data_IF_708699716458
#
_entry.id   IF_708699716458
#
_cell.length_a   1.000
_cell.length_b   1.000
_cell.length_c   1.000
_cell.angle_alpha   90.00
_cell.angle_beta   90.00
_cell.angle_gamma   90.00
#
_symmetry.space_group_name_H-M   'P 1'
#
loop_
_entity.id
_entity.type
_entity.pdbx_description
1 polymer ?
#
# COMPACT_ATOMS: atom_id res chain seq x y z
N UNK A 1 22.43 -3.57 15.41
CA UNK A 1 21.85 -2.97 14.86
C UNK A 1 20.20 -3.67 15.38
N UNK A 2 19.41 -2.94 15.48
CA UNK A 2 17.98 -3.10 15.42
C UNK A 2 17.90 -4.35 13.89
N UNK A 3 16.92 -5.28 14.58
CA UNK A 3 16.03 -6.14 13.67
C UNK A 3 15.34 -5.37 13.47
N UNK A 4 15.72 -4.71 12.10
CA UNK A 4 14.69 -3.70 11.64
C UNK A 4 13.85 -4.64 10.27
N UNK A 5 12.84 -4.98 10.63
CA UNK A 5 11.76 -5.41 9.62
C UNK A 5 11.99 -4.81 8.32
N UNK A 6 12.43 -5.09 7.03
CA UNK A 6 12.67 -4.87 6.08
C UNK A 6 11.61 -3.60 5.84
N UNK A 7 11.54 -2.47 5.95
CA UNK A 7 10.55 -1.14 5.45
C UNK A 7 10.40 -0.31 4.08
N UNK A 8 9.79 -0.76 3.41
CA UNK A 8 9.03 -0.43 2.18
C UNK A 8 8.58 0.90 2.14
N UNK A 9 9.10 2.18 1.09
CA UNK A 9 8.55 3.09 1.12
C UNK A 9 7.75 3.43 -0.05
N UNK A 10 6.19 3.60 -0.35
CA UNK A 10 5.99 4.06 -1.57
C UNK A 10 5.56 5.53 -1.16
N UNK A 11 5.23 6.12 -2.71
CA UNK A 11 4.55 7.55 -3.07
C UNK A 11 3.16 7.46 -3.02
N UNK A 12 2.64 8.34 -2.39
CA UNK A 12 1.07 7.87 -2.44
C UNK A 12 0.55 9.46 -3.70
N UNK A 13 0.01 8.26 -4.69
CA UNK A 13 -0.46 8.49 -6.19
C UNK A 13 -2.04 9.31 -5.66
N UNK A 14 -1.87 10.81 -5.89
CA UNK A 14 -2.91 11.79 -5.60
C UNK A 14 -3.56 11.73 -6.60
N UNK A 15 -5.03 11.82 -6.78
CA UNK A 15 -6.20 11.53 -8.05
C UNK A 15 -5.47 13.01 -9.25
N UNK A 16 -5.06 14.37 -8.76
CA UNK A 16 -4.94 15.23 -9.31
C UNK A 16 -3.78 14.98 -10.24
N UNK A 17 -3.04 14.33 -9.95
CA UNK A 17 -1.65 13.97 -10.66
C UNK A 17 -1.90 13.05 -11.97
N UNK A 18 -2.84 12.53 -12.44
CA UNK A 18 -3.14 11.87 -13.32
C UNK A 18 -3.60 12.72 -14.54
N UNK A 19 -4.35 13.60 -14.39
CA UNK A 19 -5.00 14.14 -15.62
C UNK A 19 -4.19 15.48 -16.34
N UNK A 20 -2.78 15.23 -15.92
CA UNK A 20 -2.13 16.35 -16.24
C UNK A 20 -1.09 15.69 -17.74
N UNK A 21 -1.32 14.86 -18.02
CA UNK A 21 -0.99 14.20 -19.22
C UNK A 21 -1.64 14.13 -20.49
N UNK A 22 -2.86 14.29 -20.64
CA UNK A 22 -3.65 14.51 -21.65
C UNK A 22 -4.19 15.97 -22.45
N UNK A 23 -3.26 16.72 -22.31
CA UNK A 23 -3.89 17.55 -23.38
C UNK A 23 -2.31 18.02 -24.76
N UNK A 24 -2.08 17.91 -25.71
CA UNK A 24 -2.26 18.89 -26.45
C UNK A 24 -1.46 18.06 -27.98
N UNK A 25 -2.88 18.10 -28.86
CA UNK A 25 -2.30 18.29 -30.37
C UNK A 25 -3.45 18.91 -30.89
N UNK A 26 -2.87 19.78 -31.10
CA UNK A 26 -3.69 21.25 -32.05
C UNK A 26 -4.13 20.39 -33.68
N UNK A 27 -4.84 20.59 -34.53
CA UNK A 27 -4.74 21.13 -35.97
C UNK A 27 -6.13 21.14 -36.11
N UNK A 28 -6.89 22.31 -36.76
CA UNK A 28 -8.22 22.01 -37.86
C UNK A 28 -8.09 22.38 -39.16
N UNK A 29 -8.56 21.57 -39.54
CA UNK A 29 -8.93 21.84 -41.54
C UNK A 29 -10.59 21.81 -41.74
N UNK A 30 -10.44 22.91 -42.80
CA UNK A 30 -11.82 23.42 -43.27
C UNK A 30 -12.09 22.93 -44.64
N UNK A 31 -13.28 23.56 -45.27
CA UNK A 31 -13.93 23.06 -46.76
C UNK A 31 -14.27 22.24 -46.61
N UNK A 32 -16.15 22.08 -47.39
CA UNK A 32 -16.99 23.25 -48.01
C UNK A 32 -18.01 22.57 -48.78
N UNK A 33 -19.24 23.26 -48.47
CA UNK A 33 -20.48 22.61 -48.99
C UNK A 33 -20.94 22.49 -50.27
N UNK A 34 -21.37 21.64 -51.14
CA UNK A 34 -22.20 22.32 -52.49
C UNK A 34 -23.20 20.92 -52.48
N UNK A 35 -24.70 21.20 -52.79
CA UNK A 35 -25.60 21.36 -53.47
C UNK A 35 -25.44 19.82 -54.52
N UNK A 36 -27.27 19.13 -53.88
CA UNK A 36 -28.00 18.30 -54.58
C UNK A 36 -28.57 19.33 -56.38
N UNK A 37 -29.28 18.53 -57.07
CA UNK A 37 -30.21 17.85 -57.32
C UNK A 37 -30.90 16.88 -58.17
N UNK A 38 -31.63 15.66 -57.60
CA UNK A 38 -33.18 15.59 -58.13
C UNK A 38 -32.13 14.65 -59.94
N UNK A 39 -32.96 13.77 -59.64
CA UNK A 39 -34.44 12.82 -60.72
C UNK A 39 -34.61 11.12 -60.32
N UNK A 40 -35.78 11.08 -60.55
CA UNK A 40 -35.91 9.65 -60.65
C UNK A 40 -37.37 9.12 -61.46
N UNK A 41 -38.02 8.26 -62.20
CA UNK A 41 -38.10 7.09 -61.77
C UNK A 41 -37.78 6.03 -62.55
N UNK A 42 -37.55 5.05 -62.76
CA UNK A 42 -38.85 4.08 -63.38
C UNK A 42 -38.40 2.25 -62.68
N UNK A 43 -39.63 1.70 -62.31
CA UNK A 43 -39.70 0.48 -62.19
C UNK A 43 -38.71 -0.73 -62.61
N UNK A 44 -38.49 -1.96 -62.50
CA UNK A 44 -39.08 -3.25 -62.71
C UNK A 44 -38.48 -4.26 -61.65
N UNK A 45 -39.07 -5.20 -60.85
CA UNK A 45 -39.35 -6.39 -60.71
C UNK A 45 -37.95 -7.43 -59.91
N UNK A 46 -38.72 -8.09 -59.39
CA UNK A 46 -38.92 -9.64 -58.32
C UNK A 46 -37.45 -9.58 -57.63
N UNK A 47 -38.22 -10.54 -56.82
CA UNK A 47 -37.46 -11.80 -56.03
C UNK A 47 -37.11 -11.73 -54.96
N UNK A 48 -37.72 -11.96 -53.75
CA UNK A 48 -37.60 -12.93 -52.52
C UNK A 48 -36.49 -12.40 -51.59
N UNK A 49 -36.73 -12.51 -50.63
CA UNK A 49 -36.17 -11.94 -49.12
C UNK A 49 -35.31 -13.48 -48.58
N UNK A 50 -34.21 -13.40 -48.11
CA UNK A 50 -33.62 -14.33 -46.70
C UNK A 50 -32.29 -14.92 -47.47
N UNK A 51 -31.75 -14.17 -48.08
CA UNK A 51 -30.07 -14.88 -47.27
C UNK A 51 -29.80 -14.50 -45.81
N UNK A 52 -29.77 -15.39 -45.27
CA UNK A 52 -29.72 -15.61 -43.81
C UNK A 52 -27.94 -15.41 -43.63
N UNK A 53 -27.56 -13.99 -43.57
CA UNK A 53 -26.47 -13.78 -43.23
C UNK A 53 -26.72 -13.93 -41.54
N UNK A 54 -25.34 -14.90 -41.34
CA UNK A 54 -25.58 -15.43 -39.94
C UNK A 54 -24.05 -14.72 -39.94
N UNK A 55 -24.19 -13.01 -39.44
CA UNK A 55 -23.63 -12.23 -38.62
C UNK A 55 -22.85 -13.00 -37.23
N UNK A 56 -22.01 -14.27 -37.22
CA UNK A 56 -21.59 -14.34 -35.91
C UNK A 56 -21.11 -13.20 -35.29
N UNK A 57 -21.97 -12.00 -34.41
CA UNK A 57 -20.88 -11.29 -33.70
C UNK A 57 -20.79 -11.69 -32.66
N UNK A 58 -18.94 -11.24 -33.26
CA UNK A 58 -18.07 -11.68 -32.38
C UNK A 58 -18.72 -11.39 -31.08
N UNK A 59 -18.57 -11.58 -29.99
CA UNK A 59 -18.83 -11.41 -28.63
C UNK A 59 -17.53 -10.89 -28.34
N UNK A 60 -17.43 -9.55 -28.12
CA UNK A 60 -16.28 -9.03 -27.43
C UNK A 60 -16.62 -9.12 -26.04
N UNK A 61 -15.50 -10.56 -26.14
CA UNK A 61 -15.18 -10.58 -24.68
C UNK A 61 -14.72 -9.62 -23.91
N UNK A 62 -16.20 -8.62 -22.76
CA UNK A 62 -15.62 -8.08 -21.45
C UNK A 62 -15.00 -8.82 -20.72
N UNK A 63 -13.69 -9.16 -20.96
CA UNK A 63 -12.54 -9.35 -19.88
C UNK A 63 -13.29 -8.84 -18.95
N UNK A 64 -14.22 -9.77 -17.73
CA UNK A 64 -13.87 -8.79 -16.33
C UNK A 64 -12.84 -8.37 -15.69
N UNK A 65 -13.35 -7.27 -14.71
CA UNK A 65 -12.52 -6.62 -14.30
C UNK A 65 -10.93 -7.52 -13.52
N UNK A 66 -9.85 -7.37 -13.04
CA UNK A 66 -8.76 -7.73 -12.70
C UNK A 66 -9.09 -8.48 -11.48
N UNK A 67 -9.88 -7.39 -10.43
CA UNK A 67 -10.52 -7.48 -9.10
C UNK A 67 -11.94 -8.41 -8.85
N UNK A 68 -12.41 -8.77 -10.17
CA UNK A 68 -13.22 -9.46 -9.84
C UNK A 68 -12.97 -11.07 -9.18
N UNK A 69 -14.10 -11.93 -8.69
CA UNK A 69 -14.00 -12.82 -7.98
C UNK A 69 -13.87 -13.76 -9.06
N UNK A 70 -14.50 -13.61 -10.28
CA UNK A 70 -14.59 -14.66 -11.48
C UNK A 70 -12.87 -14.95 -11.65
N UNK A 71 -12.14 -13.53 -11.52
CA UNK A 71 -10.07 -13.66 -11.72
C UNK A 71 -9.74 -13.76 -10.29
N UNK A 72 -10.18 -14.17 -8.98
CA UNK A 72 -9.42 -14.15 -8.28
C UNK A 72 -10.32 -15.19 -7.49
N UNK A 73 -10.33 -16.61 -7.78
CA UNK A 73 -10.92 -18.09 -7.03
C UNK A 73 -10.65 -17.58 -5.29
N UNK A 74 -11.76 -17.70 -4.65
CA UNK A 74 -11.99 -17.96 -3.52
C UNK A 74 -12.53 -16.57 -2.68
N UNK A 75 -12.14 -15.27 -3.47
CA UNK A 75 -12.74 -14.22 -3.27
C UNK A 75 -13.75 -14.40 -2.57
N UNK A 76 -14.25 -13.72 -1.15
CA UNK A 76 -15.72 -13.76 -1.00
C UNK A 76 -16.14 -12.07 -0.61
N UNK A 77 -17.17 -11.45 -1.78
CA UNK A 77 -17.36 -9.71 -1.76
C UNK A 77 -18.61 -9.72 -0.27
N UNK A 78 -18.98 -10.57 -0.14
CA UNK A 78 -20.21 -10.35 0.81
C UNK A 78 -19.05 -10.13 1.83
N UNK A 79 -18.90 -8.86 3.05
CA UNK A 79 -18.52 -9.49 4.32
C UNK A 79 -19.37 -9.95 5.27
N UNK A 80 -19.24 -11.05 6.24
CA UNK A 80 -19.94 -11.99 7.32
C UNK A 80 -20.38 -10.61 8.59
N UNK A 81 -21.61 -10.57 8.83
CA UNK A 81 -22.12 -8.91 9.54
C UNK A 81 -21.10 -9.61 11.01
N UNK A 82 -21.10 -10.64 11.62
CA UNK A 82 -20.00 -10.55 12.67
C UNK A 82 -18.98 -10.47 12.75
N UNK A 83 -18.21 -9.97 11.69
CA UNK A 83 -16.91 -9.44 11.15
C UNK A 83 -16.98 -7.56 11.12
N UNK A 84 -18.21 -7.10 11.02
CA UNK A 84 -18.17 -5.68 10.38
C UNK A 84 -17.30 -4.87 11.76
N UNK A 85 -16.87 -5.00 12.79
CA UNK A 85 -16.30 -4.08 13.53
C UNK A 85 -14.50 -4.67 13.53
N UNK A 86 -14.20 -5.75 12.57
CA UNK A 86 -12.68 -5.99 12.84
C UNK A 86 -11.76 -5.08 12.34
N UNK A 87 -10.69 -4.55 12.46
CA UNK A 87 -9.40 -4.15 11.90
C UNK A 87 -8.34 -4.01 12.07
N UNK A 88 -7.38 -4.05 11.57
CA UNK A 88 -6.04 -4.41 11.61
C UNK A 88 -5.67 -3.74 12.38
N UNK A 89 -5.52 -4.00 13.64
CA UNK A 89 -4.92 -3.25 14.81
C UNK A 89 -3.60 -3.25 14.83
N UNK A 90 -3.03 -4.06 14.71
CA UNK A 90 -0.83 -3.77 14.99
C UNK A 90 -0.28 -5.17 13.95
N UNK A 91 1.10 -4.77 13.85
CA UNK A 91 1.82 -5.75 13.74
C UNK A 91 3.01 -5.78 14.58
N UNK A 92 3.02 -7.07 15.14
CA UNK A 92 4.53 -6.72 16.43
C UNK A 92 5.86 -7.42 15.36
N UNK A 93 6.77 -6.80 15.94
CA UNK A 93 8.33 -7.03 15.95
C UNK A 93 8.70 -7.55 16.91
N UNK A 94 10.12 -8.70 17.47
CA UNK A 94 10.57 -8.27 18.74
C UNK A 94 11.54 -7.72 18.55
N UNK A 95 12.23 -6.61 19.39
CA UNK A 95 13.29 -5.74 19.43
C UNK A 95 14.38 -6.44 20.29
N UNK A 96 15.69 -6.17 19.91
CA UNK A 96 17.00 -6.40 20.69
C UNK A 96 16.98 -5.73 21.40
N UNK A 97 17.02 -3.90 21.38
CA UNK A 97 17.27 -3.26 21.99
C UNK A 97 16.21 -1.97 21.57
N UNK A 98 15.46 -1.86 22.89
CA UNK A 98 14.33 -0.55 22.74
C UNK A 98 14.45 0.95 22.59
N UNK A 99 15.89 1.23 23.22
CA UNK A 99 16.92 2.86 22.49
C UNK A 99 17.05 2.40 21.47
N UNK A 100 17.26 1.86 20.91
CA UNK A 100 17.59 1.50 19.34
C UNK A 100 16.49 2.00 18.48
N UNK A 101 15.54 0.83 18.53
CA UNK A 101 14.11 1.08 18.32
C UNK A 101 13.45 2.24 18.29
N UNK A 102 12.77 2.38 19.63
CA UNK A 102 12.23 3.67 19.54
C UNK A 102 12.74 5.02 18.99
N UNK A 103 14.36 5.25 18.63
CA UNK A 103 15.05 6.25 17.87
C UNK A 103 14.58 6.19 16.63
N UNK A 104 14.68 4.62 15.86
CA UNK A 104 14.13 4.43 14.57
C UNK A 104 12.98 5.23 13.84
N UNK A 105 12.16 4.06 15.00
CA UNK A 105 10.66 4.23 14.66
C UNK A 105 10.51 6.03 14.98
N UNK A 106 10.50 6.40 16.00
CA UNK A 106 10.24 7.81 16.26
C UNK A 106 11.07 8.74 15.82
N UNK A 107 12.07 9.07 15.73
CA UNK A 107 12.81 9.94 14.98
C UNK A 107 13.07 9.88 13.84
N UNK A 108 13.40 9.35 13.16
CA UNK A 108 13.56 8.60 12.01
C UNK A 108 12.56 8.47 10.70
N UNK A 109 11.60 7.71 11.56
CA UNK A 109 10.13 7.28 10.94
C UNK A 109 9.52 8.16 11.22
N UNK A 110 8.97 9.31 11.81
CA UNK A 110 8.18 10.11 12.83
C UNK A 110 6.71 9.43 13.27
N UNK A 111 6.78 8.39 13.79
CA UNK A 111 5.86 7.59 14.70
C UNK A 111 5.91 8.35 16.17
N UNK A 112 4.90 8.42 16.67
CA UNK A 112 4.84 8.50 18.27
C UNK A 112 4.41 7.35 19.17
N UNK A 113 5.23 7.07 20.05
CA UNK A 113 4.84 6.19 21.25
C UNK A 113 3.22 6.38 21.67
N UNK A 114 2.84 5.55 21.49
CA UNK A 114 1.24 5.56 22.37
C UNK A 114 1.06 5.05 23.24
N UNK A 115 1.68 3.69 23.71
CA UNK A 115 1.95 2.94 24.84
C UNK A 115 2.88 2.20 25.35
N UNK A 116 3.46 2.23 26.64
CA UNK A 116 4.07 1.02 27.25
C UNK A 116 3.59 0.30 27.85
N UNK A 117 4.11 -1.02 27.96
CA UNK A 117 3.58 -1.96 28.90
C UNK A 117 4.48 -2.63 29.49
N UNK A 118 4.69 -3.01 30.73
CA UNK A 118 5.91 -3.75 31.24
C UNK A 118 5.07 -5.01 32.07
N UNK A 119 5.85 -6.70 32.07
CA UNK A 119 5.55 -7.44 32.19
C UNK A 119 6.65 -7.90 33.28
N UNK A 120 6.77 -7.48 34.97
CA UNK A 120 8.41 -7.61 35.50
C UNK A 120 8.44 -9.22 35.62
N UNK A 121 6.93 -10.22 35.45
CA UNK A 121 7.23 -11.60 35.83
C UNK A 121 7.45 -12.06 34.77
N UNK A 122 7.54 -11.89 33.43
CA UNK A 122 7.48 -12.33 32.13
C UNK A 122 8.75 -11.87 31.74
N UNK A 123 8.98 -10.78 32.40
CA UNK A 123 10.74 -9.94 32.27
C UNK A 123 10.55 -9.57 30.51
N UNK A 124 9.47 -8.95 30.01
CA UNK A 124 9.15 -8.20 28.51
C UNK A 124 8.70 -7.21 28.51
N UNK A 125 9.22 -5.53 27.90
CA UNK A 125 8.02 -4.49 27.22
C UNK A 125 7.54 -4.84 26.25
N UNK A 126 6.33 -4.19 26.30
CA UNK A 126 5.90 -3.94 24.59
C UNK A 126 5.79 -2.18 24.74
N UNK A 127 5.95 -2.10 23.74
CA UNK A 127 5.84 -0.58 22.62
C UNK A 127 5.24 -0.53 22.00
N UNK A 128 4.16 0.36 22.25
CA UNK A 128 3.20 0.37 20.64
C UNK A 128 3.66 1.81 20.10
N UNK A 129 3.92 2.07 18.69
CA UNK A 129 3.75 2.77 18.10
C UNK A 129 2.80 3.26 16.63
N UNK A 130 2.59 4.70 16.09
CA UNK A 130 1.87 4.73 15.01
C UNK A 130 1.79 6.25 14.68
N UNK A 131 1.34 6.53 13.62
CA UNK A 131 1.26 7.61 12.51
C UNK A 131 -0.30 8.84 13.94
N UNK A 132 -0.05 8.58 14.90
CA UNK A 132 -1.29 9.58 16.01
C UNK A 132 -0.66 10.36 16.50
N UNK A 133 -1.96 11.55 16.89
CA UNK A 133 -1.06 12.50 18.00
C UNK A 133 -1.30 12.29 18.95
N UNK A 134 -0.40 12.18 19.81
CA UNK A 134 -0.59 11.79 21.34
C UNK A 134 -1.13 12.88 22.47
N UNK A 135 -0.98 14.35 21.72
CA UNK A 135 -2.29 15.59 22.01
C UNK A 135 -3.51 15.00 22.28
N UNK A 136 -3.92 14.34 21.99
CA UNK A 136 -5.87 13.83 21.85
C UNK A 136 -6.05 12.39 22.62
N UNK A 137 -4.64 11.74 23.00
CA UNK A 137 -4.51 10.61 23.97
C UNK A 137 -4.62 10.89 25.52
N UNK A 138 -5.68 9.68 26.12
CA UNK A 138 -5.79 10.22 27.17
C UNK A 138 -4.95 10.03 28.33
N UNK A 139 -4.91 11.21 29.41
CA UNK A 139 -3.99 10.92 30.37
C UNK A 139 -4.15 9.60 31.73
N UNK A 140 -5.43 9.26 31.37
CA UNK A 140 -5.58 8.03 32.89
C UNK A 140 -5.07 7.27 31.64
N UNK A 141 -4.37 5.71 32.12
CA UNK A 141 -3.53 5.23 31.94
C UNK A 141 -4.36 4.17 31.04
N UNK A 142 -5.83 3.68 31.73
CA UNK A 142 -6.17 2.46 31.02
C UNK A 142 -7.31 3.31 30.14
N UNK A 143 -8.11 4.34 30.08
CA UNK A 143 -8.66 5.16 29.03
C UNK A 143 -7.66 5.39 27.92
N UNK A 144 -6.23 5.46 28.19
CA UNK A 144 -4.91 5.53 26.74
C UNK A 144 -5.11 4.05 26.80
N UNK A 145 -5.05 2.80 27.53
CA UNK A 145 -4.37 1.71 26.39
C UNK A 145 -5.87 1.25 26.02
N UNK A 146 -6.98 1.52 25.71
CA UNK A 146 -8.52 1.36 24.94
C UNK A 146 -8.00 2.73 24.19
N UNK A 147 -8.02 3.59 24.19
CA UNK A 147 -7.58 4.37 23.32
C UNK A 147 -6.25 3.43 22.31
N UNK A 148 -5.33 3.26 22.70
CA UNK A 148 -4.24 2.53 21.72
C UNK A 148 -4.67 1.31 21.04
N UNK A 149 -5.54 0.78 21.59
CA UNK A 149 -5.50 -0.35 21.28
C UNK A 149 -6.99 -0.54 20.21
N UNK A 150 -7.92 0.84 20.01
CA UNK A 150 -8.36 1.34 19.30
C UNK A 150 -8.17 1.72 17.68
N UNK A 151 -6.23 1.97 17.90
CA UNK A 151 -5.86 2.57 16.60
C UNK A 151 -5.47 1.30 15.82
N UNK A 152 -5.85 2.05 14.14
CA UNK A 152 -4.94 0.68 13.59
C UNK A 152 -3.75 0.87 13.27
N UNK A 153 -3.57 -0.67 12.45
CA UNK A 153 -1.98 -0.04 11.64
C UNK A 153 -1.09 0.53 12.82
N UNK A 154 -1.31 -0.05 13.72
CA UNK A 154 0.33 0.16 15.15
C UNK A 154 0.91 -0.34 14.86
N UNK A 155 1.91 -0.54 15.45
CA UNK A 155 3.59 -1.24 15.32
C UNK A 155 3.90 -1.59 16.87
N UNK A 156 3.90 -2.63 17.60
CA UNK A 156 3.96 -3.07 18.81
C UNK A 156 5.69 -3.91 18.39
N UNK A 157 6.22 -3.42 19.36
CA UNK A 157 7.49 -3.84 19.77
C UNK A 157 7.84 -4.44 21.23
N UNK A 158 8.19 -5.91 20.87
CA UNK A 158 8.76 -6.76 21.93
C UNK A 158 9.36 -6.54 22.32
N UNK A 159 10.06 -6.42 23.62
CA UNK A 159 11.28 -6.41 23.97
C UNK A 159 11.86 -7.19 25.11
N UNK A 160 12.22 -8.52 24.86
CA UNK A 160 12.58 -9.51 26.29
C UNK A 160 13.62 -8.86 26.69
N UNK A 161 14.09 -8.72 28.03
CA UNK A 161 14.89 -7.86 28.94
C UNK A 161 16.16 -8.36 28.90
N UNK A 162 17.12 -7.87 28.95
CA UNK A 162 18.58 -8.61 28.53
C UNK A 162 19.00 -8.89 27.47
N UNK A 163 18.55 -8.75 26.29
CA UNK A 163 18.57 -9.08 24.74
C UNK A 163 19.81 -8.13 24.05
N UNK A 164 19.48 -6.88 24.94
CA UNK A 164 20.53 -5.56 24.25
C UNK A 164 21.51 -5.87 25.07
N UNK A 165 21.82 -6.21 26.36
CA UNK A 165 23.18 -6.66 26.75
C UNK A 165 23.87 -8.01 27.07
N UNK A 166 23.06 -8.94 25.98
CA UNK A 166 23.59 -10.22 25.89
C UNK A 166 24.37 -10.26 24.30
N UNK A 167 25.67 -10.52 25.14
CA UNK A 167 26.93 -10.90 23.71
C UNK A 167 26.62 -12.15 22.53
N UNK A 168 25.54 -12.81 23.39
CA UNK A 168 25.70 -14.61 22.89
C UNK A 168 24.56 -13.95 22.08
N UNK A 169 23.66 -13.55 22.00
CA UNK A 169 22.41 -13.03 21.21
C UNK A 169 22.51 -12.61 19.82
N UNK A 170 22.63 -13.23 19.27
CA UNK A 170 22.97 -12.92 17.73
C UNK A 170 22.17 -11.91 16.66
N UNK A 171 20.93 -11.51 17.47
CA UNK A 171 19.84 -10.70 16.99
C UNK A 171 18.12 -11.39 16.61
N UNK A 172 17.56 -10.55 16.02
CA UNK A 172 16.27 -11.49 15.67
C UNK A 172 16.57 -11.95 14.30
N UNK A 173 15.96 -12.89 13.68
CA UNK A 173 15.44 -12.94 12.18
C UNK A 173 14.83 -12.05 11.86
N UNK A 174 14.67 -11.30 10.24
CA UNK A 174 14.29 -10.92 9.74
C UNK A 174 13.17 -11.36 9.28
N UNK A 175 12.93 -12.62 8.28
CA UNK A 175 12.55 -13.54 8.06
C UNK A 175 12.67 -13.19 6.27
N UNK A 176 13.53 -12.76 5.63
CA UNK A 176 14.31 -12.33 4.83
C UNK A 176 15.34 -13.42 4.15
N UNK A 177 15.84 -14.13 4.75
CA UNK A 177 16.72 -14.89 4.45
C UNK A 177 16.49 -16.76 4.99
N UNK A 178 16.87 -17.51 4.75
CA UNK A 178 16.39 -18.95 5.28
C UNK A 178 16.54 -18.69 7.14
N UNK A 179 15.46 -19.95 7.62
CA UNK A 179 14.12 -19.73 6.78
C UNK A 179 13.23 -18.65 6.73
N UNK A 180 12.66 -18.71 5.71
CA UNK A 180 11.96 -17.60 5.04
C UNK A 180 10.77 -17.73 5.63
N UNK A 181 10.41 -16.00 5.92
CA UNK A 181 8.67 -16.04 6.03
C UNK A 181 8.32 -14.98 6.33
N UNK A 182 7.92 -13.80 7.32
CA UNK A 182 7.77 -12.17 7.17
C UNK A 182 8.51 -11.52 6.65
N UNK A 183 8.25 -10.47 5.70
CA UNK A 183 8.90 -9.71 4.53
C UNK A 183 9.22 -8.71 4.82
N UNK A 184 7.97 -7.61 4.76
CA UNK A 184 8.59 -5.97 5.24
C UNK A 184 6.84 -5.76 5.58
N UNK A 185 7.14 -4.26 6.38
CA UNK A 185 6.27 -3.59 6.49
C UNK A 185 6.24 -2.34 5.21
N UNK A 186 5.24 -1.79 4.62
CA UNK A 186 5.19 -0.99 3.96
C UNK A 186 4.88 0.67 4.57
N UNK A 187 5.16 1.67 4.17
CA UNK A 187 4.87 3.19 4.15
C UNK A 187 4.88 3.70 3.30
N UNK A 188 3.54 4.64 3.58
CA UNK A 188 3.22 5.17 2.09
C UNK A 188 3.76 6.77 2.68
N UNK A 189 4.36 7.40 1.67
CA UNK A 189 4.93 8.99 1.62
C UNK A 189 4.78 9.79 0.98
N UNK A 190 4.75 11.01 0.71
CA UNK A 190 4.58 12.01 -0.37
C UNK A 190 5.46 11.81 -1.48
N UNK A 191 6.66 11.54 -0.76
CA UNK A 191 7.78 11.52 -2.19
C UNK A 191 8.78 10.96 -1.37
N UNK A 192 8.52 9.81 -1.88
CA UNK A 192 9.85 8.53 -1.76
C UNK A 192 11.15 9.32 -2.43
N UNK A 193 11.91 9.90 -2.97
CA UNK A 193 13.14 10.22 -3.25
C UNK A 193 13.70 11.11 -1.77
N UNK A 194 12.22 12.37 -1.61
CA UNK A 194 12.82 13.11 -0.48
C UNK A 194 12.98 12.28 0.83
N UNK A 195 12.09 11.25 1.01
CA UNK A 195 11.89 10.31 1.77
C UNK A 195 13.71 9.81 2.30
N UNK A 196 13.82 9.20 1.18
CA UNK A 196 15.31 8.53 1.00
C UNK A 196 16.33 9.58 1.23
N UNK A 197 16.27 10.46 0.55
CA UNK A 197 17.46 11.63 0.91
C UNK A 197 17.44 11.90 2.21
N UNK A 198 16.60 12.08 3.28
CA UNK A 198 16.35 12.36 4.33
C UNK A 198 17.32 11.70 5.42
N UNK A 199 16.97 9.92 4.79
CA UNK A 199 17.12 8.46 5.54
C UNK A 199 18.72 8.90 5.02
N UNK A 200 19.12 9.28 3.87
CA UNK A 200 20.52 9.05 3.67
C UNK A 200 21.38 9.82 4.50
N UNK A 201 21.07 11.24 4.87
CA UNK A 201 21.59 12.41 5.21
C UNK A 201 21.88 11.47 6.67
N UNK A 202 20.51 10.82 7.50
CA UNK A 202 20.26 10.51 9.36
C UNK A 202 21.35 9.00 9.01
N UNK A 203 22.01 8.58 8.35
CA UNK A 203 22.64 7.82 8.11
C UNK A 203 22.39 5.98 7.84
N UNK A 204 20.50 6.31 7.61
CA UNK A 204 19.61 4.80 7.58
C UNK A 204 20.73 3.98 6.64
N UNK A 205 20.65 2.46 6.52
CA UNK A 205 20.94 1.33 5.86
C UNK A 205 19.89 1.06 4.91
N UNK A 206 19.99 0.88 3.80
CA UNK A 206 19.21 0.85 2.78
C UNK A 206 19.34 -0.86 2.34
N UNK A 207 18.73 -1.40 2.35
CA UNK A 207 18.35 -2.81 1.33
C UNK A 207 18.28 -2.83 -0.23
N UNK A 208 17.58 -1.21 -0.33
CA UNK A 208 17.39 -1.19 -1.79
C UNK A 208 16.86 0.28 -2.06
N UNK A 209 17.83 1.27 -2.79
CA UNK A 209 17.77 2.15 -3.08
C UNK A 209 16.59 2.70 -3.80
N UNK A 210 16.05 4.06 -3.88
CA UNK A 210 14.65 4.23 -4.96
C UNK A 210 15.36 3.92 -6.75
N UNK A 211 16.22 4.43 -6.87
CA UNK A 211 16.30 3.98 -7.71
C UNK A 211 17.44 2.57 -8.57
N UNK A 212 17.37 2.08 -7.78
CA UNK A 212 18.08 0.18 -7.56
C UNK A 212 17.18 -0.61 -7.91
N UNK A 213 16.27 -0.42 -8.88
CA UNK A 213 15.04 -1.36 -9.73
C UNK A 213 15.03 -1.29 -10.51
N UNK A 214 14.13 -2.73 -11.33
CA UNK A 214 13.73 -2.40 -12.94
C UNK A 214 12.58 -1.13 -12.90
N UNK A 215 12.94 -0.39 -14.15
CA UNK A 215 12.39 1.15 -14.45
C UNK A 215 11.29 0.98 -13.97
N UNK A 216 10.83 2.27 -13.24
CA UNK A 216 8.88 2.35 -12.75
C UNK A 216 8.38 1.89 -11.48
N UNK A 217 9.74 1.97 -10.47
CA UNK A 217 9.31 1.24 -9.08
C UNK A 217 9.50 2.24 -8.04
N UNK A 218 9.09 3.04 -8.38
CA UNK A 218 8.77 4.37 -6.82
C UNK A 218 9.12 4.08 -5.41
N UNK A 219 9.68 2.74 -4.95
CA UNK A 219 10.32 2.79 -3.83
C UNK A 219 11.44 2.13 -3.32
N UNK A 220 11.60 2.78 -1.59
CA UNK A 220 12.91 2.37 -1.30
C UNK A 220 12.61 1.39 -0.17
N UNK A 221 13.96 0.66 -0.18
CA UNK A 221 13.80 -0.36 1.37
C UNK A 221 14.79 0.02 2.37
N UNK A 222 14.40 0.64 3.79
CA UNK A 222 15.59 0.21 4.59
C UNK A 222 15.41 -0.70 5.71
#
# INVERSE_FOLDING_TARGET
MASVASISCSTSLSRLSIFSRLTSSTRPLFLSPSSLPFFSPTKTTTSWFKASNRFRLLSMASSEPKESPANNPGLHTARDEATNGYFMQQTMFRIKDPKVSLDFYSRVLGMSLLKRLDFPEMKFSLYFLGYEDTASAPADPVDRTVWTFGKPATIELTHNWGTESDPDFKGYHNGNSEPRGFGHIGITVDDVYKACERFERLGVEFAKKPDGGKAGSIHCSV
#
